data_IF_634434416648
#
_entry.id   IF_634434416648
#
_cell.length_a   1.000
_cell.length_b   1.000
_cell.length_c   1.000
_cell.angle_alpha   90.00
_cell.angle_beta   90.00
_cell.angle_gamma   90.00
#
_symmetry.space_group_name_H-M   'P 1'
#
loop_
_entity.id
_entity.type
_entity.pdbx_description
1 polymer ?
#
# COMPACT_ATOMS: atom_id res chain seq x y z
N UNK A 1 -25.55 9.79 -6.08
CA UNK A 1 -24.89 8.62 -6.52
C UNK A 1 -24.83 7.99 -5.34
N UNK A 2 -25.73 6.59 -4.90
CA UNK A 2 -25.14 5.87 -3.60
C UNK A 2 -24.33 4.70 -3.92
N UNK A 3 -23.35 4.69 -3.07
CA UNK A 3 -21.84 4.07 -3.52
C UNK A 3 -22.44 2.68 -2.82
N UNK A 4 -23.47 2.47 -2.29
CA UNK A 4 -23.72 0.85 -2.45
C UNK A 4 -24.35 0.34 -3.40
N UNK A 5 -25.27 1.08 -4.24
CA UNK A 5 -25.28 0.41 -5.63
C UNK A 5 -23.82 -0.11 -6.95
N UNK A 6 -22.77 0.04 -6.26
CA UNK A 6 -21.22 0.12 -6.80
C UNK A 6 -21.23 -1.69 -6.52
N UNK A 7 -21.74 -2.59 -7.12
CA UNK A 7 -20.60 -3.98 -6.73
C UNK A 7 -19.07 -4.23 -6.23
N UNK A 8 -18.51 -3.21 -6.82
CA UNK A 8 -17.00 -3.16 -6.23
C UNK A 8 -16.91 -2.45 -4.76
N UNK A 9 -17.70 -1.93 -4.10
CA UNK A 9 -17.76 -1.84 -2.56
C UNK A 9 -18.24 -2.74 -1.49
N UNK A 10 -19.22 -3.64 -2.25
CA UNK A 10 -19.38 -5.06 -1.58
C UNK A 10 -18.34 -6.23 -1.41
N UNK A 11 -17.86 -5.68 -2.65
CA UNK A 11 -16.69 -6.42 -2.74
C UNK A 11 -15.26 -6.68 -1.69
N UNK A 12 -15.14 -4.76 -2.28
CA UNK A 12 -14.00 -4.35 -0.67
C UNK A 12 -14.98 -4.37 0.48
N UNK A 13 -15.69 -4.47 0.87
CA UNK A 13 -16.26 -4.23 2.29
C UNK A 13 -15.92 -6.50 2.76
N UNK A 14 -16.64 -7.52 1.64
CA UNK A 14 -15.77 -8.52 2.47
C UNK A 14 -14.42 -8.86 2.00
N UNK A 15 -14.24 -8.30 1.29
CA UNK A 15 -12.34 -8.60 1.91
C UNK A 15 -11.85 -7.97 2.71
N UNK A 16 -12.23 -6.54 3.10
CA UNK A 16 -11.98 -5.94 4.53
C UNK A 16 -11.97 -6.38 5.90
N UNK A 17 -13.72 -7.72 5.75
CA UNK A 17 -13.95 -8.22 6.84
C UNK A 17 -13.21 -9.71 7.25
N UNK A 18 -12.03 -9.72 6.66
CA UNK A 18 -10.94 -10.95 7.07
C UNK A 18 -10.85 -11.30 8.35
N UNK A 19 -11.15 -11.94 9.37
CA UNK A 19 -10.46 -12.86 10.25
C UNK A 19 -9.35 -12.93 10.55
N UNK A 20 -8.23 -13.16 9.28
CA UNK A 20 -6.62 -13.65 9.46
C UNK A 20 -6.00 -12.15 9.92
N UNK A 21 -6.63 -11.14 10.26
CA UNK A 21 -5.86 -10.14 10.33
C UNK A 21 -6.15 -9.04 11.98
N UNK A 22 -5.87 -8.83 12.64
CA UNK A 22 -6.39 -7.62 13.17
C UNK A 22 -6.40 -6.41 12.95
N UNK A 23 -7.67 -5.45 13.37
CA UNK A 23 -7.45 -4.44 12.66
C UNK A 23 -6.80 -3.19 12.88
N UNK A 24 -5.63 -3.45 13.87
CA UNK A 24 -4.48 -2.73 14.00
C UNK A 24 -3.42 -3.20 12.79
N UNK A 25 -3.62 -4.61 11.84
CA UNK A 25 -2.43 -4.84 11.05
C UNK A 25 -3.67 -4.18 9.77
N UNK A 26 -4.79 -4.37 9.85
CA UNK A 26 -5.66 -4.10 8.99
C UNK A 26 -5.60 -2.35 8.48
N UNK A 27 -5.20 -1.65 9.55
CA UNK A 27 -4.94 -0.04 9.60
C UNK A 27 -3.60 0.34 9.02
N UNK A 28 -2.29 -0.27 9.42
CA UNK A 28 -0.96 -0.12 9.05
C UNK A 28 -0.78 -0.68 7.47
N UNK A 29 -1.52 -1.96 6.94
CA UNK A 29 -1.25 -2.22 5.65
C UNK A 29 -2.58 -1.52 4.68
N UNK A 30 -3.38 -0.63 5.19
CA UNK A 30 -4.25 -0.04 4.19
C UNK A 30 -3.42 1.45 4.37
N UNK A 31 -2.61 1.76 5.39
CA UNK A 31 -1.82 3.39 5.45
C UNK A 31 -0.83 3.15 5.15
N UNK A 32 0.14 1.73 4.76
CA UNK A 32 1.31 1.53 3.56
C UNK A 32 0.91 1.68 2.39
N UNK A 33 -0.56 1.49 1.22
CA UNK A 33 -0.94 1.28 0.60
C UNK A 33 -1.31 2.46 0.09
N UNK A 34 -1.78 3.32 1.02
CA UNK A 34 -2.49 4.72 0.42
C UNK A 34 -0.90 5.50 0.90
N UNK A 35 -0.18 5.13 1.22
CA UNK A 35 1.38 6.46 1.51
C UNK A 35 2.07 5.59 -0.26
N UNK A 36 2.46 4.37 -0.25
CA UNK A 36 2.66 3.77 -1.81
C UNK A 36 2.16 4.32 -3.28
N UNK A 37 0.63 4.58 -2.83
CA UNK A 37 -0.14 5.10 -4.09
C UNK A 37 -0.05 7.43 -3.92
N UNK A 38 0.82 7.82 -3.08
CA UNK A 38 0.87 8.46 -2.78
C UNK A 38 -0.46 9.78 -2.62
N UNK A 39 -1.83 9.04 -2.22
CA UNK A 39 -2.80 9.73 -2.06
C UNK A 39 -2.82 10.53 -0.46
N UNK A 40 -2.65 11.90 -0.66
CA UNK A 40 -2.73 12.73 0.81
C UNK A 40 -4.05 12.14 1.60
N UNK A 41 -5.57 13.21 0.93
CA UNK A 41 -6.47 12.25 1.27
C UNK A 41 -6.51 11.19 2.30
N UNK A 42 -6.57 9.69 1.09
CA UNK A 42 -6.55 8.63 1.60
C UNK A 42 -5.56 8.68 2.71
N UNK A 43 -4.73 8.81 3.05
CA UNK A 43 -3.03 8.76 4.01
C UNK A 43 -3.80 9.68 5.07
N UNK A 44 -4.39 10.56 4.96
CA UNK A 44 -4.73 11.60 6.06
C UNK A 44 -6.07 10.87 6.68
N UNK A 45 -6.95 10.37 6.53
CA UNK A 45 -8.08 9.41 6.32
C UNK A 45 -8.06 8.00 7.12
N UNK A 46 -6.45 7.73 6.82
CA UNK A 46 -6.27 6.45 7.32
C UNK A 46 -5.83 6.46 8.51
N UNK A 47 -4.88 7.53 8.66
CA UNK A 47 -4.06 7.74 10.03
C UNK A 47 -4.87 8.08 11.09
N UNK A 48 -5.74 9.17 10.35
CA UNK A 48 -6.92 9.48 11.79
C UNK A 48 -7.52 8.22 12.10
N UNK A 49 -8.08 7.57 11.07
CA UNK A 49 -8.77 6.02 11.91
C UNK A 49 -7.81 5.08 12.92
N UNK A 50 -6.58 4.69 12.45
CA UNK A 50 -5.68 4.41 12.93
C UNK A 50 -5.26 4.74 14.57
N UNK A 51 -4.97 5.93 14.31
CA UNK A 51 -5.18 6.49 15.91
C UNK A 51 -6.31 6.73 16.73
N UNK A 52 -7.48 6.65 16.15
CA UNK A 52 -8.88 6.65 17.15
C UNK A 52 -9.05 5.03 17.56
N UNK A 53 -8.41 4.24 16.61
CA UNK A 53 -8.28 2.60 16.83
C UNK A 53 -6.89 2.25 17.88
N UNK A 54 -6.79 3.39 18.52
CA UNK A 54 -5.30 3.49 19.27
C UNK A 54 -4.06 2.70 18.90
N UNK A 55 -3.87 2.91 17.75
CA UNK A 55 -1.98 2.49 16.74
C UNK A 55 -1.76 3.84 17.63
N UNK A 56 -0.71 3.43 17.93
CA UNK A 56 0.61 4.67 17.85
C UNK A 56 1.06 5.44 17.34
N UNK A 57 1.31 6.86 17.60
CA UNK A 57 2.15 7.44 16.36
C UNK A 57 3.50 6.95 16.06
N UNK A 58 3.98 6.18 17.46
CA UNK A 58 5.53 6.40 16.51
C UNK A 58 5.22 4.62 15.94
N UNK A 59 4.00 3.91 16.01
CA UNK A 59 3.93 3.09 15.08
C UNK A 59 3.34 3.50 13.74
N UNK A 60 2.86 4.44 13.07
CA UNK A 60 2.97 4.96 12.06
C UNK A 60 3.78 5.47 11.87
N UNK A 61 4.43 6.38 12.15
CA UNK A 61 5.81 6.72 12.22
C UNK A 61 6.94 5.51 11.14
N UNK A 62 7.16 4.93 12.12
CA UNK A 62 7.52 3.31 11.48
C UNK A 62 6.71 2.77 10.47
N UNK A 63 5.57 2.95 10.35
CA UNK A 63 5.10 2.43 8.92
C UNK A 63 5.52 3.19 7.77
N UNK A 64 5.79 4.47 7.75
CA UNK A 64 5.67 5.21 6.94
C UNK A 64 7.20 5.05 6.48
N UNK A 65 8.17 5.07 7.76
CA UNK A 65 9.56 4.89 7.02
C UNK A 65 9.84 3.55 6.70
N UNK A 66 9.03 2.23 6.63
CA UNK A 66 8.98 1.37 5.90
C UNK A 66 8.89 1.60 4.58
N UNK A 67 7.47 2.20 4.48
CA UNK A 67 7.00 2.38 3.37
C UNK A 67 8.20 3.52 2.53
N UNK A 68 8.73 3.89 3.10
CA UNK A 68 9.78 4.99 2.19
C UNK A 68 10.73 4.12 1.63
N UNK A 69 11.66 3.04 2.64
CA UNK A 69 12.65 2.19 2.55
C UNK A 69 12.16 0.98 1.46
N UNK A 70 11.25 0.60 1.15
CA UNK A 70 10.91 -0.16 0.49
C UNK A 70 10.41 0.37 -0.94
N UNK A 71 10.02 1.63 -1.34
CA UNK A 71 9.89 2.76 -2.42
C UNK A 71 11.25 2.65 -3.05
N UNK A 72 12.00 3.23 -1.85
CA UNK A 72 13.52 3.03 -2.50
C UNK A 72 13.95 1.82 -3.03
N UNK A 73 14.03 1.28 -2.59
CA UNK A 73 14.48 -0.30 -3.21
C UNK A 73 13.81 -0.75 -4.52
N UNK A 74 12.67 -0.41 -4.55
CA UNK A 74 11.81 -0.06 -5.86
C UNK A 74 12.64 0.58 -6.54
N UNK A 75 12.74 1.67 -6.49
CA UNK A 75 13.58 2.49 -7.56
C UNK A 75 14.74 1.98 -7.64
N UNK A 76 15.79 1.36 -6.69
CA UNK A 76 16.95 0.60 -7.60
C UNK A 76 16.92 -0.42 -7.95
N UNK A 77 15.67 -1.33 -8.07
CA UNK A 77 15.43 -2.73 -8.72
C UNK A 77 15.23 -2.60 -9.59
N UNK A 78 14.12 -1.57 -10.11
CA UNK A 78 13.69 -1.13 -11.17
C UNK A 78 14.66 -0.81 -12.05
N UNK A 79 15.53 0.40 -11.89
CA UNK A 79 16.75 0.36 -12.39
C UNK A 79 17.88 -0.67 -13.07
N UNK A 80 17.78 -1.50 -11.90
CA UNK A 80 18.64 -2.96 -12.42
C UNK A 80 17.90 -3.70 -13.52
N UNK A 81 16.79 -3.75 -12.97
CA UNK A 81 15.97 -4.93 -14.11
C UNK A 81 16.21 -4.29 -15.56
N UNK A 82 16.25 -2.83 -16.06
CA UNK A 82 16.40 -2.33 -17.07
C UNK A 82 17.53 -2.42 -17.82
N UNK A 83 18.68 -2.31 -16.65
CA UNK A 83 19.99 -3.01 -16.97
C UNK A 83 20.31 -4.51 -18.00
N UNK A 84 19.41 -5.41 -16.66
CA UNK A 84 19.54 -6.60 -17.04
C UNK A 84 18.74 -6.96 -18.74
N UNK A 85 17.80 -6.14 -18.60
CA UNK A 85 16.81 -5.96 -20.13
C UNK A 85 18.24 -6.05 -21.22
N UNK A 86 18.68 -4.71 -21.03
CA UNK A 86 19.74 -4.06 -22.13
C UNK A 86 20.89 -5.32 -22.14
N UNK A 87 21.01 -5.91 -21.62
CA UNK A 87 22.04 -7.43 -21.94
C UNK A 87 21.25 -8.58 -22.73
N UNK A 88 19.74 -8.47 -22.46
CA UNK A 88 19.60 -9.21 -23.24
C UNK A 88 19.60 -8.98 -25.13
N UNK A 89 20.32 -9.27 -25.95
CA UNK A 89 20.54 -9.06 -26.86
C UNK A 89 20.08 -9.62 -28.08
N UNK A 90 19.52 -11.34 -27.87
CA UNK A 90 19.22 -12.32 -28.20
C UNK A 90 17.68 -12.48 -29.14
N UNK A 91 17.26 -13.15 -29.64
CA UNK A 91 16.19 -12.84 -30.28
C UNK A 91 14.62 -13.14 -29.33
N UNK A 92 14.90 -13.97 -28.61
CA UNK A 92 13.96 -13.81 -27.76
C UNK A 92 13.85 -13.19 -26.28
N UNK A 93 14.31 -11.76 -27.03
CA UNK A 93 13.96 -10.49 -26.52
C UNK A 93 13.35 -8.99 -27.23
N UNK A 94 12.94 -9.69 -28.84
CA UNK A 94 13.00 -8.85 -29.44
C UNK A 94 11.08 -9.27 -29.56
#
# INVERSE_FOLDING_TARGET
>A
MNAQELHVIQALEKAGATEHLTDREKHLIGLAVTITRGCGFCSGGRTEKALADGVSQETLQATTDLVAAVNAGVAVRTMLLGLEGLKCDGPECA
#
